data_IF_927356652885
#
_entry.id   IF_927356652885
#
_cell.length_a   1.000
_cell.length_b   1.000
_cell.length_c   1.000
_cell.angle_alpha   90.00
_cell.angle_beta   90.00
_cell.angle_gamma   90.00
#
_symmetry.space_group_name_H-M   'P 1'
#
loop_
_entity.id
_entity.type
_entity.pdbx_description
1 polymer ?
#
# COMPACT_ATOMS: atom_id res chain seq x y z
N UNK A 1 -9.27 2.39 5.13
CA UNK A 1 -9.89 2.62 3.46
C UNK A 1 -9.02 1.43 2.89
N UNK A 2 -9.42 1.29 1.26
CA UNK A 2 -8.46 0.34 0.63
C UNK A 2 -8.31 0.68 -0.69
N UNK A 3 -7.44 -0.27 -1.60
CA UNK A 3 -7.09 0.48 -2.44
C UNK A 3 -8.04 -0.67 -3.88
N UNK A 4 -8.55 0.10 -4.29
CA UNK A 4 -9.42 -0.63 -5.61
C UNK A 4 -8.85 -0.20 -6.86
N UNK A 5 -7.97 -1.60 -7.61
CA UNK A 5 -7.56 -1.41 -9.37
C UNK A 5 -8.98 -0.98 -9.91
N UNK A 6 -9.35 -0.57 -11.17
CA UNK A 6 -10.13 -0.87 -12.27
C UNK A 6 -9.35 -1.51 -12.69
N UNK A 7 -10.27 -2.57 -13.12
CA UNK A 7 -10.77 -3.74 -14.12
C UNK A 7 -12.12 -3.86 -15.25
N UNK A 8 -11.46 -3.38 -16.30
CA UNK A 8 -12.09 -2.86 -17.22
C UNK A 8 -13.26 -1.56 -16.93
N UNK A 9 -14.17 -1.31 -17.83
CA UNK A 9 -14.95 -0.23 -17.96
C UNK A 9 -15.57 0.60 -15.94
N UNK A 10 -16.41 -0.37 -16.01
CA UNK A 10 -16.97 0.21 -14.33
C UNK A 10 -16.68 -0.91 -13.43
N UNK A 11 -15.58 -2.28 -13.25
CA UNK A 11 -15.16 -3.03 -11.73
C UNK A 11 -14.49 -2.84 -11.81
N UNK A 12 -14.22 -3.00 -9.83
CA UNK A 12 -13.10 -2.99 -9.28
C UNK A 12 -12.42 -4.32 -8.95
N UNK A 13 -11.07 -5.05 -8.71
CA UNK A 13 -10.76 -6.03 -8.11
C UNK A 13 -9.77 -5.25 -6.33
N UNK A 14 -10.16 -6.01 -5.56
CA UNK A 14 -9.36 -5.76 -4.74
C UNK A 14 -8.26 -6.69 -3.89
N UNK A 15 -7.31 -6.11 -4.44
CA UNK A 15 -6.03 -7.12 -3.88
C UNK A 15 -6.09 -7.55 -2.81
N UNK A 16 -5.56 -8.90 -2.61
CA UNK A 16 -5.83 -9.72 -1.62
C UNK A 16 -5.11 -9.09 -0.30
N UNK A 17 -3.67 -8.84 -0.77
CA UNK A 17 -2.51 -8.60 -0.30
C UNK A 17 -2.23 -7.53 0.98
N UNK A 18 -3.34 -6.54 0.83
CA UNK A 18 -3.92 -5.75 1.62
C UNK A 18 -4.72 -5.62 2.95
N UNK A 19 -5.43 -7.19 3.02
CA UNK A 19 -6.11 -7.73 4.18
C UNK A 19 -5.06 -8.82 5.10
N UNK A 20 -5.45 -9.06 6.38
CA UNK A 20 -5.13 -9.76 7.13
C UNK A 20 -6.13 -10.38 7.90
N UNK A 21 -6.95 -11.50 7.88
CA UNK A 21 -8.04 -11.84 8.54
C UNK A 21 -9.40 -11.16 8.04
N UNK A 22 -9.48 -10.99 6.69
CA UNK A 22 -10.52 -10.17 5.96
C UNK A 22 -10.39 -8.56 6.72
N UNK A 23 -9.73 -8.11 7.41
CA UNK A 23 -9.46 -6.80 7.71
C UNK A 23 -8.05 -5.97 6.72
N UNK A 24 -8.24 -4.67 6.40
CA UNK A 24 -7.35 -3.80 6.02
C UNK A 24 -6.10 -3.77 6.79
N UNK A 25 -4.80 -3.91 6.14
CA UNK A 25 -3.79 -3.71 7.13
C UNK A 25 -3.93 -2.32 7.36
N UNK A 26 -3.06 -1.95 8.45
CA UNK A 26 -2.79 -0.39 8.93
C UNK A 26 -2.17 0.22 7.69
N UNK A 27 -2.48 1.58 7.98
CA UNK A 27 -1.49 2.44 7.08
C UNK A 27 -1.70 2.92 5.56
N UNK A 28 -2.79 1.88 5.44
CA UNK A 28 -3.43 1.63 3.75
C UNK A 28 -3.57 3.52 3.25
N UNK A 29 -4.56 4.21 4.49
CA UNK A 29 -5.12 5.50 4.02
C UNK A 29 -4.41 6.74 3.88
N UNK A 30 -3.46 6.71 4.63
CA UNK A 30 -1.99 7.33 4.72
C UNK A 30 -0.76 7.23 3.68
N UNK A 31 -1.21 6.19 2.79
CA UNK A 31 -0.17 5.78 1.71
C UNK A 31 -1.02 5.92 0.81
N UNK A 32 -2.21 5.92 0.45
CA UNK A 32 -3.25 6.39 -0.36
C UNK A 32 -3.06 7.99 -0.42
N UNK A 33 -3.17 8.96 1.11
CA UNK A 33 -2.94 10.35 0.65
C UNK A 33 -1.32 10.68 0.03
N UNK A 34 -0.64 10.23 0.67
CA UNK A 34 0.59 10.20 -0.11
C UNK A 34 0.86 10.41 -1.64
N UNK A 35 0.49 9.01 -1.80
CA UNK A 35 0.20 8.44 -3.24
C UNK A 35 -1.11 8.50 -4.07
N UNK A 36 -1.90 9.03 -4.33
CA UNK A 36 -3.29 9.76 -4.86
C UNK A 36 -3.40 8.83 -5.70
N UNK A 37 -2.58 8.20 -6.72
CA UNK A 37 -2.66 7.64 -7.85
C UNK A 37 -3.12 5.72 -7.07
N UNK A 38 -4.15 4.93 -7.18
CA UNK A 38 -4.07 3.82 -6.32
C UNK A 38 -3.34 2.70 -7.38
N UNK A 39 -3.13 2.87 -8.27
CA UNK A 39 -2.36 2.19 -9.50
C UNK A 39 -0.95 2.13 -9.02
N UNK A 40 -0.57 3.54 -8.67
CA UNK A 40 0.62 3.71 -8.45
C UNK A 40 0.97 3.60 -6.81
N UNK A 41 0.21 3.76 -6.07
CA UNK A 41 0.57 3.28 -4.73
C UNK A 41 0.38 2.13 -4.52
N UNK A 42 -0.46 0.92 -5.20
CA UNK A 42 -0.15 -0.44 -5.47
C UNK A 42 1.19 -0.60 -5.68
N UNK A 43 2.05 -0.17 -6.96
CA UNK A 43 3.03 -0.20 -7.00
C UNK A 43 4.04 -0.27 -6.55
N UNK A 44 3.86 0.89 -5.59
CA UNK A 44 4.80 0.87 -4.45
C UNK A 44 5.29 0.13 -3.67
N UNK A 45 3.92 -0.20 -3.17
CA UNK A 45 3.49 -1.27 -1.74
C UNK A 45 3.83 -2.59 -2.34
N UNK A 46 3.61 -3.03 -3.44
CA UNK A 46 4.28 -4.78 -3.45
C UNK A 46 5.50 -4.61 -4.51
N UNK A 47 6.01 -3.63 -4.03
CA UNK A 47 8.00 -3.98 -4.97
C UNK A 47 8.30 -3.96 -3.96
N UNK A 48 9.60 -3.95 -3.65
CA UNK A 48 10.89 -3.54 -2.80
C UNK A 48 11.22 -1.77 -2.79
N UNK A 49 11.59 -1.56 -1.61
CA UNK A 49 11.19 -0.33 -1.88
C UNK A 49 12.93 0.28 -1.11
N UNK A 50 13.24 1.02 -2.04
CA UNK A 50 15.00 1.48 -1.59
C UNK A 50 15.07 1.92 -0.26
N UNK A 51 14.22 2.91 0.04
CA UNK A 51 13.90 3.75 1.64
C UNK A 51 13.47 2.86 2.63
N UNK A 52 13.30 1.80 2.27
CA UNK A 52 12.97 0.44 3.38
C UNK A 52 13.88 -0.71 3.44
N UNK A 53 15.17 -0.36 3.07
CA UNK A 53 16.42 -1.34 2.96
C UNK A 53 16.27 -2.42 2.00
N UNK A 54 15.42 -2.54 0.85
CA UNK A 54 14.94 -3.63 -0.36
C UNK A 54 13.58 -3.76 0.44
N UNK A 55 13.58 -3.97 1.53
CA UNK A 55 11.63 -4.49 2.11
C UNK A 55 10.71 -3.99 1.08
N UNK A 56 9.22 -4.99 1.35
CA UNK A 56 8.08 -4.69 0.43
C UNK A 56 7.34 -4.18 1.10
N UNK A 57 6.85 -2.95 1.36
CA UNK A 57 5.54 -2.40 2.16
C UNK A 57 4.92 -2.79 2.30
N UNK A 58 3.91 -3.75 1.88
CA UNK A 58 2.77 -4.38 1.98
C UNK A 58 3.26 -5.60 2.97
N UNK A 59 4.39 -5.85 2.70
CA UNK A 59 4.57 -6.91 4.08
C UNK A 59 5.03 -6.70 5.36
N UNK A 60 5.53 -5.38 5.76
CA UNK A 60 5.51 -4.64 6.66
C UNK A 60 5.02 -3.86 7.01
N UNK A 61 3.90 -3.76 6.12
CA UNK A 61 2.60 -3.01 7.04
C UNK A 61 1.88 -4.25 7.46
N UNK A 62 2.08 -5.40 6.98
CA UNK A 62 0.97 -6.60 7.74
C UNK A 62 1.98 -7.26 9.06
N UNK A 63 3.26 -6.46 9.15
CA UNK A 63 4.21 -7.25 10.08
C UNK A 63 4.08 -6.15 11.51
N UNK A 64 3.28 -5.38 10.97
CA UNK A 64 2.64 -4.21 12.01
C UNK A 64 3.91 -3.03 12.09
N UNK A 65 4.83 -2.84 10.97
CA UNK A 65 5.92 -1.85 10.91
C UNK A 65 5.20 0.00 9.99
N UNK A 66 4.03 -0.49 10.97
CA UNK A 66 3.23 1.10 9.89
C UNK A 66 4.42 2.03 9.64
N UNK A 67 5.01 2.71 11.09
CA UNK A 67 5.55 4.64 10.96
C UNK A 67 6.71 4.17 9.95
N UNK A 68 7.83 2.69 9.65
CA UNK A 68 8.55 2.86 8.86
C UNK A 68 7.94 3.25 7.51
N UNK A 69 7.05 2.79 7.26
CA UNK A 69 6.26 2.70 5.77
C UNK A 69 5.88 3.51 5.66
N UNK A 70 5.14 4.43 6.50
CA UNK A 70 4.35 6.14 6.48
C UNK A 70 5.75 6.79 6.44
N UNK A 71 7.25 6.82 7.02
CA UNK A 71 8.20 7.53 7.01
C UNK A 71 8.88 7.63 5.84
N UNK A 72 8.82 6.22 5.18
CA UNK A 72 9.67 5.82 3.79
C UNK A 72 8.43 6.88 2.18
N UNK A 73 7.05 6.22 2.94
CA UNK A 73 6.08 7.02 1.88
C UNK A 73 6.19 9.01 1.86
N UNK A 74 6.20 9.37 3.12
CA UNK A 74 5.88 10.79 2.80
C UNK A 74 7.82 11.46 2.38
N UNK A 75 9.17 10.69 2.24
CA UNK A 75 9.90 11.04 1.59
C UNK A 75 9.80 10.65 0.44
N UNK A 76 8.77 10.26 0.04
CA UNK A 76 8.30 10.24 -1.91
C UNK A 76 7.76 11.59 -2.36
N UNK A 77 6.89 12.50 -1.24
CA UNK A 77 6.35 13.68 -1.89
C UNK A 77 6.95 14.48 -1.82
#
# INVERSE_FOLDING_TARGET
EVIGLRKGGRKHVFPLAQFVDGRPVPGISEVLSAITNPRLAWFWLTRPSPELDGRVPIEMLRDDMVEDVLRAVRALS
#
